data_IF_778768253634
#
_entry.id   IF_778768253634
#
_cell.length_a   1.000
_cell.length_b   1.000
_cell.length_c   1.000
_cell.angle_alpha   90.00
_cell.angle_beta   90.00
_cell.angle_gamma   90.00
#
_symmetry.space_group_name_H-M   'P 1'
#
loop_
_entity.id
_entity.type
_entity.pdbx_description
1 polymer ?
#
# COMPACT_ATOMS: atom_id res chain seq x y z
N UNK A 1 3.59 -17.31 -17.12
CA UNK A 1 3.26 -17.37 -16.09
C UNK A 1 3.66 -16.03 -15.08
N UNK A 2 2.99 -15.63 -14.33
CA UNK A 2 3.09 -14.23 -13.75
C UNK A 2 3.42 -14.89 -12.51
N UNK A 3 4.54 -13.45 -11.65
CA UNK A 3 4.37 -14.11 -10.80
C UNK A 3 3.78 -12.78 -9.74
N UNK A 4 2.75 -13.18 -8.48
CA UNK A 4 2.30 -13.15 -7.84
C UNK A 4 3.11 -11.31 -7.08
N UNK A 5 2.48 -10.20 -7.16
CA UNK A 5 2.74 -8.58 -6.20
C UNK A 5 2.68 -8.70 -5.06
N UNK A 6 2.08 -9.71 -4.71
CA UNK A 6 1.81 -10.03 -2.81
C UNK A 6 3.17 -10.37 -2.32
N UNK A 7 3.24 -12.09 -3.32
CA UNK A 7 3.96 -13.36 -2.75
C UNK A 7 5.54 -13.69 -3.52
N UNK A 8 5.33 -12.93 -4.94
CA UNK A 8 6.36 -13.27 -6.08
C UNK A 8 6.50 -14.56 -6.47
N UNK A 9 5.49 -15.92 -5.88
CA UNK A 9 5.02 -17.10 -6.32
C UNK A 9 4.63 -16.83 -7.77
N UNK A 10 5.20 -17.38 -8.86
CA UNK A 10 4.19 -18.18 -9.87
C UNK A 10 3.04 -18.21 -9.43
N UNK A 11 2.17 -17.73 -10.37
CA UNK A 11 0.37 -17.60 -10.76
C UNK A 11 -0.28 -17.58 -12.10
N UNK A 12 -1.37 -18.15 -12.46
CA UNK A 12 -1.67 -18.17 -13.62
C UNK A 12 -3.08 -16.09 -13.61
N UNK A 13 -3.31 -16.11 -12.47
CA UNK A 13 -3.92 -14.73 -12.57
C UNK A 13 -3.22 -13.58 -12.34
N UNK A 14 -3.97 -12.02 -11.51
CA UNK A 14 -2.94 -11.11 -11.23
C UNK A 14 -2.26 -11.53 -9.91
N UNK A 15 -3.02 -12.26 -8.85
CA UNK A 15 -2.48 -12.34 -7.84
C UNK A 15 -2.95 -14.01 -7.60
N UNK A 16 -1.88 -14.87 -6.45
CA UNK A 16 -2.03 -16.19 -5.83
C UNK A 16 -3.14 -16.18 -4.74
N UNK A 17 -3.29 -17.62 -4.79
CA UNK A 17 -4.65 -17.49 -3.22
C UNK A 17 -3.37 -17.25 -1.86
N UNK A 18 -2.26 -17.72 -1.70
CA UNK A 18 -1.34 -17.27 -0.83
C UNK A 18 -1.08 -15.91 -0.31
N UNK A 19 -1.39 -15.37 -1.52
CA UNK A 19 -0.81 -13.68 -1.54
C UNK A 19 -2.07 -13.05 -0.99
N UNK A 20 -3.56 -13.40 -1.46
CA UNK A 20 -4.54 -12.97 -0.67
C UNK A 20 -4.62 -12.97 0.48
N UNK A 21 -4.19 -14.76 0.70
CA UNK A 21 -4.70 -14.98 2.19
C UNK A 21 -3.89 -14.28 3.42
N UNK A 22 -2.58 -13.94 2.77
CA UNK A 22 -2.08 -12.19 3.57
C UNK A 22 -2.64 -11.51 4.17
N UNK A 23 -3.16 -10.78 3.15
CA UNK A 23 -4.39 -9.68 3.27
C UNK A 23 -5.29 -9.81 4.19
N UNK A 24 -6.47 -10.86 3.80
CA UNK A 24 -7.45 -11.51 4.80
C UNK A 24 -7.49 -12.70 4.22
N UNK A 25 -8.29 -13.92 4.91
CA UNK A 25 -8.13 -15.44 4.73
C UNK A 25 -9.81 -15.45 3.72
N UNK A 26 -11.14 -14.16 3.74
CA UNK A 26 -11.94 -14.35 3.23
C UNK A 26 -11.86 -13.63 1.23
N UNK A 27 -10.50 -13.29 1.42
CA UNK A 27 -9.88 -13.08 -0.41
C UNK A 27 -9.99 -14.00 -1.40
N UNK A 28 -10.83 -14.28 -2.28
CA UNK A 28 -10.91 -14.96 -3.14
C UNK A 28 -10.16 -14.49 -4.58
N UNK A 29 -9.76 -13.67 -4.40
CA UNK A 29 -9.32 -12.18 -5.84
C UNK A 29 -9.26 -10.88 -5.17
N UNK A 30 -8.70 -9.74 -5.67
CA UNK A 30 -8.74 -8.57 -5.34
C UNK A 30 -8.65 -7.70 -6.77
N UNK A 31 -9.90 -6.95 -7.03
CA UNK A 31 -10.07 -6.23 -8.08
C UNK A 31 -8.75 -5.34 -8.31
N UNK A 32 -8.23 -4.48 -10.07
CA UNK A 32 -7.23 -3.57 -9.82
C UNK A 32 -8.01 -2.11 -8.84
N UNK A 33 -6.89 -1.14 -8.26
CA UNK A 33 -7.67 -0.04 -7.88
C UNK A 33 -8.43 0.70 -9.14
N UNK A 34 -9.56 1.81 -8.52
CA UNK A 34 -10.10 2.34 -9.58
C UNK A 34 -9.99 3.46 -10.31
N UNK A 35 -8.28 3.80 -10.00
CA UNK A 35 -7.91 4.89 -10.12
C UNK A 35 -6.58 4.88 -11.17
N UNK A 36 -6.53 5.33 -12.34
CA UNK A 36 -5.10 5.33 -12.65
C UNK A 36 -3.73 6.08 -12.05
N UNK A 37 -2.62 5.55 -12.60
CA UNK A 37 -1.52 6.65 -11.49
C UNK A 37 -1.65 7.91 -11.31
N UNK A 38 -1.97 8.63 -12.34
CA UNK A 38 -2.18 10.15 -12.31
C UNK A 38 -3.32 10.85 -11.43
N UNK A 39 -4.59 9.62 -12.11
CA UNK A 39 -5.70 10.23 -11.01
C UNK A 39 -5.35 9.83 -9.23
N UNK A 40 -4.56 9.16 -9.13
CA UNK A 40 -4.05 8.42 -7.38
C UNK A 40 -2.94 9.69 -7.00
N UNK A 41 -2.16 10.36 -8.12
CA UNK A 41 -1.36 11.70 -7.74
C UNK A 41 -2.52 12.73 -7.43
N UNK A 42 -3.34 12.99 -8.53
CA UNK A 42 -4.49 14.18 -8.23
C UNK A 42 -5.39 13.88 -6.49
N UNK A 43 -5.33 12.82 -6.31
CA UNK A 43 -6.41 12.63 -5.22
C UNK A 43 -4.95 12.78 -4.23
N UNK A 44 -3.82 12.68 -4.22
CA UNK A 44 -3.28 12.61 -3.19
C UNK A 44 -2.78 14.09 -2.66
N UNK A 45 -2.49 14.80 -4.10
CA UNK A 45 -2.28 16.36 -3.42
C UNK A 45 -3.71 17.29 -3.05
N UNK A 46 -4.74 16.53 -3.88
CA UNK A 46 -6.08 17.29 -3.00
C UNK A 46 -6.41 16.69 -1.52
N UNK A 47 -6.09 15.63 -1.33
CA UNK A 47 -6.04 14.90 0.26
C UNK A 47 -4.40 15.42 1.04
N UNK A 48 -3.62 16.11 0.55
CA UNK A 48 -2.54 16.20 0.75
C UNK A 48 -2.49 17.20 2.76
N UNK A 49 -3.53 18.16 2.80
CA UNK A 49 -3.78 18.89 4.01
C UNK A 49 -4.62 17.97 4.89
N UNK A 50 -5.51 17.57 4.50
CA UNK A 50 -6.45 16.43 5.27
C UNK A 50 -5.71 14.99 6.01
N UNK A 51 -4.46 15.05 5.53
CA UNK A 51 -3.47 13.98 5.92
C UNK A 51 -2.17 14.10 6.56
N UNK A 52 -2.39 13.97 8.14
CA UNK A 52 -0.94 13.81 8.88
C UNK A 52 -0.13 12.76 8.35
N UNK A 53 0.83 12.96 7.85
CA UNK A 53 1.55 11.81 7.18
C UNK A 53 2.78 12.67 6.21
N UNK A 54 3.73 12.47 7.10
CA UNK A 54 5.26 13.36 6.27
C UNK A 54 5.58 12.65 5.30
N UNK A 55 6.31 13.44 4.33
CA UNK A 55 7.19 13.17 3.31
C UNK A 55 6.85 13.52 1.77
N UNK A 56 7.54 13.70 0.97
CA UNK A 56 7.61 14.09 -0.49
C UNK A 56 6.62 13.23 -1.34
N UNK A 57 6.73 12.32 -1.20
CA UNK A 57 6.09 11.25 -1.76
C UNK A 57 5.01 11.62 -1.99
N UNK A 58 3.84 11.66 -3.16
CA UNK A 58 2.35 11.17 -2.89
C UNK A 58 2.07 9.89 -2.07
N UNK A 59 1.19 9.95 -1.33
CA UNK A 59 0.51 9.31 -0.16
C UNK A 59 -1.14 9.13 0.35
N UNK A 60 -1.28 8.44 -0.46
CA UNK A 60 -3.02 7.98 0.08
C UNK A 60 -3.22 7.02 1.32
N UNK A 61 -4.36 7.63 1.82
CA UNK A 61 -4.53 6.61 3.21
C UNK A 61 -5.88 5.56 2.56
N UNK A 62 -5.71 4.15 2.85
CA UNK A 62 -6.57 2.86 2.26
C UNK A 62 -7.05 2.11 3.22
N UNK A 63 -8.34 1.30 2.63
CA UNK A 63 -8.86 0.39 3.60
C UNK A 63 -9.27 -0.42 2.21
N UNK A 64 -9.33 -1.74 2.61
CA UNK A 64 -9.90 -3.07 2.39
C UNK A 64 -10.93 -3.39 2.04
N UNK A 65 -11.62 -3.22 1.44
CA UNK A 65 -13.16 -3.42 1.50
C UNK A 65 -13.43 -4.93 0.87
N UNK A 66 -13.53 -6.39 1.87
CA UNK A 66 -13.02 -7.71 1.61
C UNK A 66 -14.42 -8.15 0.59
N UNK A 67 -16.08 -7.15 1.07
CA UNK A 67 -16.87 -8.16 0.56
C UNK A 67 -16.89 -7.08 -1.09
N UNK A 68 -16.28 -6.42 -1.33
CA UNK A 68 -15.93 -5.50 -2.87
C UNK A 68 -14.60 -6.38 -3.28
N UNK A 69 -13.69 -7.21 -2.86
CA UNK A 69 -12.47 -7.78 -2.94
C UNK A 69 -11.60 -6.62 -3.03
N UNK A 70 -11.46 -5.38 -3.17
CA UNK A 70 -10.66 -4.11 -3.50
C UNK A 70 -10.28 -3.46 -2.33
N UNK A 71 -9.42 -2.60 -2.31
CA UNK A 71 -8.98 -1.28 -2.15
C UNK A 71 -9.56 -0.09 -2.41
N UNK A 72 -9.70 0.74 -1.03
CA UNK A 72 -10.59 2.10 -1.26
C UNK A 72 -10.22 2.66 -0.93
N UNK A 73 -9.95 4.46 -1.20
CA UNK A 73 -9.63 5.40 -0.35
C UNK A 73 -10.60 6.17 0.62
N UNK A 74 -9.53 6.40 1.78
CA UNK A 74 -10.50 7.15 3.10
C UNK A 74 -9.41 8.18 3.46
N UNK A 75 -10.31 9.07 4.13
CA UNK A 75 -9.85 9.89 4.51
C UNK A 75 -9.67 9.71 5.90
N UNK A 76 -10.26 8.99 6.72
CA UNK A 76 -10.10 8.39 7.88
C UNK A 76 -10.48 6.93 8.31
N UNK A 77 -9.37 6.34 9.11
CA UNK A 77 -9.44 5.00 10.02
C UNK A 77 -8.49 4.37 8.25
N UNK A 78 -8.03 4.34 7.65
CA UNK A 78 -7.07 3.92 6.94
C UNK A 78 -6.07 2.74 7.66
N UNK A 79 -6.59 1.61 7.05
CA UNK A 79 -5.00 0.62 7.46
C UNK A 79 -3.76 0.47 6.47
N UNK A 80 -3.96 1.03 5.09
CA UNK A 80 -2.84 0.85 4.61
C UNK A 80 -2.60 2.14 4.15
N UNK A 81 -1.39 2.40 4.02
CA UNK A 81 -1.11 3.71 2.92
C UNK A 81 -0.40 2.86 1.30
N UNK A 82 -0.86 3.86 0.45
CA UNK A 82 -0.52 3.67 -0.86
C UNK A 82 0.22 4.97 -1.30
N UNK A 83 1.21 4.24 -2.04
CA UNK A 83 2.42 5.35 -2.62
C UNK A 83 2.41 4.81 -4.21
N UNK A 84 1.65 5.90 -5.15
CA UNK A 84 1.05 5.40 -6.75
C UNK A 84 2.61 5.30 -7.74
N UNK A 85 2.84 5.05 -8.31
CA UNK A 85 3.70 5.33 -9.67
C UNK A 85 3.75 7.05 -9.31
N UNK A 86 5.07 7.27 -9.69
CA UNK A 86 5.03 9.53 -9.76
C UNK A 86 6.09 9.43 -11.26
N UNK A 87 6.03 10.54 -11.78
CA UNK A 87 6.46 10.85 -13.19
C UNK A 87 7.77 10.86 -13.66
N UNK A 88 8.59 11.45 -12.32
CA UNK A 88 10.06 11.48 -12.82
C UNK A 88 10.99 10.75 -12.48
N UNK A 89 10.28 9.23 -11.81
CA UNK A 89 10.78 7.94 -11.86
C UNK A 89 10.24 6.65 -12.35
N UNK A 90 10.80 5.93 -13.41
CA UNK A 90 10.72 4.53 -13.54
C UNK A 90 10.02 3.73 -12.18
N UNK A 91 9.00 2.96 -12.06
CA UNK A 91 8.92 1.49 -11.55
C UNK A 91 9.04 1.62 -9.88
N UNK A 92 8.82 3.19 -9.16
CA UNK A 92 9.08 3.44 -7.90
C UNK A 92 8.49 2.50 -6.74
N UNK A 93 7.46 1.89 -7.02
CA UNK A 93 6.74 1.42 -6.42
C UNK A 93 7.13 0.14 -6.14
N UNK A 94 7.46 -0.62 -7.39
CA UNK A 94 8.09 -2.13 -7.34
C UNK A 94 9.61 -1.88 -7.26
N UNK A 95 10.64 -0.70 -6.69
CA UNK A 95 11.67 -0.34 -6.15
C UNK A 95 11.80 -0.69 -4.94
N UNK A 96 10.19 0.14 -4.19
CA UNK A 96 9.59 0.39 -2.45
C UNK A 96 10.00 -1.30 -1.81
N UNK A 97 8.81 -2.22 -3.18
CA UNK A 97 8.65 -3.50 -2.58
C UNK A 97 9.75 -4.08 -2.39
N UNK A 98 10.14 -4.32 -3.61
CA UNK A 98 12.25 -5.04 -3.24
C UNK A 98 12.55 -4.78 -2.49
N UNK A 99 12.76 -3.26 -2.12
CA UNK A 99 13.68 -2.81 -0.71
C UNK A 99 13.08 -3.71 0.09
N UNK A 100 11.41 -3.69 0.76
CA UNK A 100 10.82 -3.97 2.00
C UNK A 100 11.59 -5.76 1.68
N UNK A 101 11.32 -6.33 0.72
CA UNK A 101 11.20 -7.88 0.80
C UNK A 101 12.64 -8.34 1.04
N UNK A 102 13.25 -7.67 0.30
CA UNK A 102 15.58 -7.79 0.85
C UNK A 102 15.50 -7.30 2.51
N UNK A 103 14.55 -6.12 3.00
CA UNK A 103 15.32 -6.24 4.38
C UNK A 103 14.30 -7.37 5.10
N UNK A 104 13.04 -7.82 4.69
CA UNK A 104 12.18 -8.52 5.30
C UNK A 104 13.59 -10.01 5.58
N UNK A 105 14.07 -10.63 4.10
CA UNK A 105 15.51 -11.39 4.23
C UNK A 105 16.52 -11.36 4.91
N UNK A 106 16.87 -10.01 5.35
CA UNK A 106 18.07 -9.60 6.03
C UNK A 106 17.61 -9.94 7.56
N UNK A 107 16.48 -10.48 7.91
CA UNK A 107 16.29 -9.85 9.44
C UNK A 107 15.07 -8.79 9.74
N UNK A 108 15.16 -7.78 9.48
CA UNK A 108 14.47 -6.52 9.63
C UNK A 108 13.04 -6.88 9.60
N UNK A 109 12.64 -6.75 10.35
CA UNK A 109 10.88 -6.37 10.60
C UNK A 109 10.14 -5.54 9.96
N UNK A 110 9.33 -6.11 8.93
CA UNK A 110 9.00 -5.43 7.71
C UNK A 110 7.51 -5.34 8.23
N UNK A 111 6.45 -3.93 8.06
CA UNK A 111 4.95 -4.47 7.65
C UNK A 111 5.15 -5.48 6.57
N UNK A 112 3.56 -5.72 6.51
CA UNK A 112 2.94 -6.42 5.34
C UNK A 112 2.87 -5.41 4.45
N UNK A 113 3.55 -5.39 3.43
CA UNK A 113 3.20 -4.86 2.03
C UNK A 113 3.17 -5.64 0.49
N UNK A 114 3.02 -5.10 -0.33
CA UNK A 114 3.07 -5.18 -2.07
C UNK A 114 2.55 -4.49 -2.84
N UNK A 115 2.37 -4.71 -4.16
CA UNK A 115 2.14 -3.99 -5.18
C UNK A 115 0.67 -4.18 -5.73
N UNK A 116 -0.15 -3.31 -5.98
CA UNK A 116 -1.75 -3.40 -6.73
C UNK A 116 -1.34 -2.88 -7.79
N UNK A 117 -2.68 -3.80 -8.80
CA UNK A 117 -3.02 -3.24 -10.40
C UNK A 117 -3.53 -1.91 -10.59
N UNK A 118 -3.57 -0.98 -11.25
CA UNK A 118 -3.96 0.30 -11.16
C UNK A 118 -5.29 -0.10 -12.45
N UNK A 119 -5.70 0.56 -12.90
CA UNK A 119 -6.66 0.15 -14.24
C UNK A 119 -6.13 0.32 -14.94
N UNK A 120 -5.39 1.39 -15.36
CA UNK A 120 -4.07 1.65 -16.11
C UNK A 120 -2.89 0.39 -16.20
N UNK A 121 -2.98 -0.54 -15.65
CA UNK A 121 -2.12 -1.82 -15.29
C UNK A 121 -0.61 -1.11 -15.12
N UNK A 122 -0.71 -0.01 -14.00
CA UNK A 122 0.87 1.00 -13.72
C UNK A 122 0.36 -0.05 -12.43
N UNK A 123 1.84 0.19 -11.29
CA UNK A 123 2.04 -0.56 -10.28
C UNK A 123 1.33 0.64 -8.99
N UNK A 124 0.58 -0.04 -7.69
CA UNK A 124 0.72 1.13 -6.91
C UNK A 124 1.18 0.00 -5.63
N UNK A 125 2.18 1.00 -4.78
CA UNK A 125 2.66 0.11 -3.55
C UNK A 125 1.55 0.14 -2.36
N UNK A 126 1.33 -0.64 -1.72
CA UNK A 126 1.04 -0.80 -0.43
C UNK A 126 1.63 -0.87 0.79
N UNK A 127 1.32 -0.45 1.76
CA UNK A 127 1.78 -1.00 3.49
C UNK A 127 0.68 -0.81 4.27
N UNK A 128 0.87 -2.05 5.13
CA UNK A 128 -0.24 -2.28 6.34
C UNK A 128 0.81 -0.96 7.46
N UNK A 129 -0.21 -0.34 7.88
CA UNK A 129 0.05 0.87 9.21
C UNK A 129 0.37 -0.14 10.29
N UNK A 130 1.60 0.34 10.52
CA UNK A 130 1.59 0.35 12.24
C UNK A 130 1.18 0.73 13.20
N UNK A 131 0.99 1.70 12.75
CA UNK A 131 0.19 2.81 14.15
C UNK A 131 -1.90 3.03 14.05
N UNK A 132 -1.57 1.22 13.35
CA UNK A 132 -3.18 1.45 13.88
C UNK A 132 -3.55 -0.08 14.51
N UNK A 133 -4.45 -0.41 15.40
CA UNK A 133 -5.16 -1.35 15.88
C UNK A 133 -6.18 -1.44 16.24
N UNK A 134 -7.14 -3.01 15.22
CA UNK A 134 -8.31 -2.89 15.16
C UNK A 134 -8.87 -2.23 14.13
N UNK A 135 -10.38 -1.62 14.24
CA UNK A 135 -11.09 -1.02 13.32
C UNK A 135 -10.52 0.67 13.28
N UNK A 136 -10.71 0.83 14.77
CA UNK A 136 -10.50 2.12 15.13
C UNK A 136 -9.44 2.32 16.28
N UNK A 137 -9.09 1.52 16.74
CA UNK A 137 -7.79 2.06 17.91
C UNK A 137 -6.52 2.32 16.83
N UNK A 138 -5.60 3.61 17.23
CA UNK A 138 -4.24 4.02 16.71
C UNK A 138 -3.42 3.40 18.34
N UNK A 139 -2.63 3.47 17.53
CA UNK A 139 -1.51 3.36 18.13
C UNK A 139 -0.92 4.84 18.25
N UNK A 140 -0.05 5.53 19.09
CA UNK A 140 0.61 6.81 19.47
C UNK A 140 1.96 5.91 19.03
N UNK A 141 2.50 6.67 17.97
CA UNK A 141 4.02 6.79 16.97
C UNK A 141 4.69 8.27 16.60
N UNK A 142 5.55 8.46 16.95
CA UNK A 142 6.32 9.59 16.73
C UNK A 142 7.66 9.33 16.29
N UNK A 143 7.67 10.21 14.77
CA UNK A 143 9.39 9.90 14.42
C UNK A 143 10.35 10.79 15.22
N UNK A 144 12.05 10.61 14.77
CA UNK A 144 12.89 11.49 15.55
C UNK A 144 12.61 12.71 15.33
N UNK A 145 12.19 13.22 14.75
CA UNK A 145 12.05 15.20 14.46
C UNK A 145 11.34 15.61 15.74
N UNK A 146 10.10 14.82 15.69
CA UNK A 146 9.19 14.75 16.51
C UNK A 146 9.33 15.19 17.97
N UNK A 147 10.26 14.09 18.48
CA UNK A 147 11.26 13.79 19.37
C UNK A 147 11.97 14.54 19.71
N UNK A 148 13.09 15.34 18.57
CA UNK A 148 13.75 16.18 19.12
C UNK A 148 13.38 17.51 18.97
N UNK A 149 11.60 17.68 19.31
CA UNK A 149 11.15 19.06 19.11
C UNK A 149 11.04 19.68 18.16
N UNK A 150 10.81 19.12 16.83
CA UNK A 150 11.32 19.70 15.45
C UNK A 150 9.86 19.15 14.99
#
# INVERSE_FOLDING_TARGET
>A
MNRCPLTYEPCEGLYSQSGLKRLSRQLTNLQPLSFTSLELRQEAAARSQKMSIQGVQPKLSARLQIKKQQFILVDKNGQYILKPQIADYVQVPENEDLTMRLASLAGIEVPLHGLLHGQDGEMTYFIKRFDRVGHKGKRHVEDFAQLGGR
#
